data_IF_851166664223
#
_entry.id   IF_851166664223
#
_cell.length_a   1.000
_cell.length_b   1.000
_cell.length_c   1.000
_cell.angle_alpha   90.00
_cell.angle_beta   90.00
_cell.angle_gamma   90.00
#
_symmetry.space_group_name_H-M   'P 1'
#
loop_
_entity.id
_entity.type
_entity.pdbx_description
1 polymer ?
#
# COMPACT_ATOMS: atom_id res chain seq x y z
N UNK A 1 28.32 -10.15 -4.86
CA UNK A 1 28.40 -10.56 -3.32
C UNK A 1 26.94 -11.14 -3.56
N UNK A 2 27.34 -12.22 -3.47
CA UNK A 2 25.88 -13.07 -2.98
C UNK A 2 25.49 -13.46 -1.43
N UNK A 3 24.06 -13.34 -1.28
CA UNK A 3 23.85 -13.05 0.04
C UNK A 3 23.70 -14.82 0.71
N UNK A 4 24.08 -15.04 1.54
CA UNK A 4 24.09 -16.43 2.16
C UNK A 4 22.41 -17.25 2.60
N UNK A 5 23.03 -18.47 1.60
CA UNK A 5 21.33 -19.36 1.84
C UNK A 5 20.75 -19.28 3.02
N UNK A 6 21.24 -19.35 4.29
CA UNK A 6 20.84 -19.14 5.58
C UNK A 6 20.34 -18.00 6.17
N UNK A 7 20.79 -16.38 5.76
CA UNK A 7 20.70 -15.01 5.90
C UNK A 7 18.96 -14.86 4.80
N UNK A 8 19.23 -15.29 3.69
CA UNK A 8 17.90 -15.42 3.44
C UNK A 8 16.63 -15.62 3.47
N UNK A 9 16.91 -17.07 3.91
CA UNK A 9 16.29 -18.11 5.18
C UNK A 9 15.41 -16.85 6.54
N UNK A 10 16.34 -16.57 6.78
CA UNK A 10 16.12 -15.69 8.21
C UNK A 10 15.46 -14.53 7.76
N UNK A 11 15.73 -13.77 7.17
CA UNK A 11 15.01 -12.64 6.78
C UNK A 11 13.32 -12.63 6.18
N UNK A 12 13.19 -14.55 4.85
CA UNK A 12 12.10 -14.53 4.96
C UNK A 12 11.03 -15.06 6.19
N UNK A 13 11.53 -15.45 7.57
CA UNK A 13 10.91 -16.05 8.73
C UNK A 13 10.81 -14.96 9.08
N UNK A 14 11.41 -13.32 9.09
CA UNK A 14 11.11 -12.30 9.82
C UNK A 14 10.23 -11.87 9.05
N UNK A 15 9.94 -11.65 7.81
CA UNK A 15 9.13 -10.78 7.08
C UNK A 15 7.76 -11.86 7.48
N UNK A 16 7.68 -12.62 7.35
CA UNK A 16 6.32 -13.25 7.60
C UNK A 16 5.78 -12.89 8.76
N UNK A 17 6.76 -13.06 10.24
CA UNK A 17 6.58 -12.83 11.37
C UNK A 17 6.16 -11.69 11.44
N UNK A 18 6.87 -10.44 11.14
CA UNK A 18 6.04 -8.99 10.92
C UNK A 18 4.81 -8.82 10.01
N UNK A 19 4.65 -9.57 9.12
CA UNK A 19 3.25 -9.18 8.65
C UNK A 19 2.12 -9.73 9.35
N UNK A 20 2.59 -11.28 10.01
CA UNK A 20 1.84 -11.60 11.34
C UNK A 20 1.65 -10.27 12.45
N UNK A 21 2.59 -10.12 12.68
CA UNK A 21 2.34 -9.05 13.50
C UNK A 21 1.83 -7.79 13.57
N UNK A 22 2.01 -7.12 12.46
CA UNK A 22 0.99 -5.76 11.78
C UNK A 22 -0.08 -6.17 11.28
N UNK A 23 -0.70 -7.40 11.28
CA UNK A 23 -2.37 -7.78 10.77
C UNK A 23 -2.84 -7.62 12.13
N UNK A 24 -1.81 -8.31 13.33
CA UNK A 24 -2.75 -8.40 14.55
C UNK A 24 -2.69 -7.13 15.15
N UNK A 25 -1.93 -6.18 14.80
CA UNK A 25 -1.71 -4.86 15.40
C UNK A 25 -3.31 -4.07 15.04
N UNK A 26 -3.07 -4.22 13.30
CA UNK A 26 -4.23 -3.58 12.71
C UNK A 26 -5.52 -3.98 12.96
N UNK A 27 -5.89 -5.19 12.94
CA UNK A 27 -7.30 -6.34 14.02
C UNK A 27 -7.41 -5.09 14.96
N UNK A 28 -6.76 -5.29 16.44
CA UNK A 28 -6.84 -4.63 17.36
C UNK A 28 -7.74 -3.30 17.59
N UNK A 29 -6.88 -2.31 16.53
CA UNK A 29 -6.83 -0.78 16.20
C UNK A 29 -8.27 -0.87 15.43
N UNK A 30 -8.70 -2.04 14.76
CA UNK A 30 -10.27 -1.66 13.92
C UNK A 30 -11.05 -1.58 14.92
N UNK A 31 -11.43 -2.48 15.97
CA UNK A 31 -12.67 -2.52 17.02
C UNK A 31 -13.17 -1.07 16.96
N UNK A 32 -13.08 -0.25 15.87
CA UNK A 32 -14.08 1.20 16.56
C UNK A 32 -14.02 1.86 15.32
N UNK A 33 -13.08 1.84 14.71
CA UNK A 33 -12.78 2.50 13.15
C UNK A 33 -13.84 2.00 11.64
N UNK A 34 -14.78 2.90 11.46
CA UNK A 34 -15.83 2.23 10.40
C UNK A 34 -14.66 2.55 8.94
N UNK A 35 -13.91 2.96 8.83
CA UNK A 35 -12.79 2.58 7.60
C UNK A 35 -11.95 1.19 7.77
N UNK A 36 -12.21 0.47 7.04
CA UNK A 36 -11.60 -0.81 7.03
C UNK A 36 -9.96 -0.70 6.72
N UNK A 37 -9.38 -1.53 6.72
CA UNK A 37 -7.60 -1.56 6.13
C UNK A 37 -6.93 -0.81 4.80
N UNK A 38 -8.30 -1.94 4.11
CA UNK A 38 -8.45 -1.86 2.31
C UNK A 38 -8.26 -0.76 2.06
N UNK A 39 -9.70 -0.19 2.73
CA UNK A 39 -9.76 1.28 2.31
C UNK A 39 -8.60 2.28 2.81
N UNK A 40 -8.39 2.41 3.86
CA UNK A 40 -7.16 3.10 4.22
C UNK A 40 -6.30 3.11 3.36
N UNK A 41 -5.70 1.85 2.96
CA UNK A 41 -4.97 1.53 1.27
C UNK A 41 -4.93 2.51 0.27
N UNK A 42 -6.11 2.70 -0.41
CA UNK A 42 -6.65 3.48 -1.48
C UNK A 42 -6.76 4.51 -1.21
N UNK A 43 -7.30 5.15 0.30
CA UNK A 43 -6.60 6.78 0.48
C UNK A 43 -5.66 7.23 0.82
N UNK A 44 -4.42 6.15 1.38
CA UNK A 44 -3.29 6.54 1.23
C UNK A 44 -2.53 6.84 -0.11
N UNK A 45 -2.74 5.77 -1.04
CA UNK A 45 -2.34 5.92 -2.58
C UNK A 45 -2.60 7.09 -3.45
N UNK A 46 -3.75 7.08 -3.20
CA UNK A 46 -4.41 8.61 -3.80
C UNK A 46 -4.09 9.88 -3.12
N UNK A 47 -3.73 9.70 -1.55
CA UNK A 47 -2.86 10.92 -1.19
C UNK A 47 -2.12 11.54 -1.68
N UNK A 48 -0.92 10.20 -2.44
CA UNK A 48 -0.01 11.13 -2.85
C UNK A 48 0.09 11.29 -4.17
N UNK A 49 -0.82 11.03 -4.73
CA UNK A 49 -1.45 11.94 -6.52
C UNK A 49 -3.00 11.28 -6.76
N UNK A 50 -3.69 11.61 -8.05
CA UNK A 50 -4.51 11.17 -8.31
C UNK A 50 -3.79 10.29 -9.20
N UNK A 51 -5.31 9.50 -9.47
CA UNK A 51 -4.51 7.69 -10.32
C UNK A 51 -5.82 7.25 -10.76
N UNK A 52 -5.43 6.89 -11.90
CA UNK A 52 -6.03 5.68 -12.41
C UNK A 52 -6.59 4.99 -11.71
N UNK A 53 -7.77 3.96 -11.94
CA UNK A 53 -8.21 2.49 -10.71
C UNK A 53 -7.79 1.47 -11.41
N UNK A 54 -7.15 1.26 -12.32
CA UNK A 54 -6.16 0.41 -13.10
C UNK A 54 -4.93 0.64 -12.27
N UNK A 55 -4.02 1.48 -12.21
CA UNK A 55 -3.09 1.98 -11.71
C UNK A 55 -2.87 1.61 -10.11
N UNK A 56 -4.25 2.04 -9.37
CA UNK A 56 -4.36 1.43 -7.63
C UNK A 56 -4.34 0.44 -7.76
N UNK A 57 -5.00 -0.51 -8.27
CA UNK A 57 -5.21 -1.91 -8.55
C UNK A 57 -3.67 -2.73 -8.40
N UNK A 58 -2.87 -2.12 -9.29
CA UNK A 58 -1.63 -2.56 -9.22
C UNK A 58 -0.35 -2.69 -8.27
N UNK A 59 -0.71 -1.41 -7.83
CA UNK A 59 -0.22 -0.81 -6.54
C UNK A 59 -0.51 -1.70 -5.25
N UNK A 60 -1.86 -2.01 -5.05
CA UNK A 60 -2.62 -1.94 -4.21
C UNK A 60 -2.34 -3.74 -4.04
N UNK A 61 -1.88 -4.18 -5.36
CA UNK A 61 -2.13 -6.04 -5.14
C UNK A 61 -3.05 -6.39 -5.14
N UNK A 62 -4.05 -5.82 -5.55
CA UNK A 62 -5.55 -6.20 -5.53
C UNK A 62 -6.45 -5.83 -7.43
N UNK A 63 -7.47 -7.11 -7.48
CA UNK A 63 -8.06 -7.39 -8.52
C UNK A 63 -9.25 -6.00 -8.59
N UNK A 64 -8.87 -5.54 -9.84
CA UNK A 64 -10.31 -4.66 -10.34
C UNK A 64 -11.41 -4.59 -10.11
N UNK A 65 -12.25 -5.42 -9.67
CA UNK A 65 -13.48 -5.80 -9.01
C UNK A 65 -13.55 -5.28 -7.65
N UNK A 66 -12.42 -5.87 -6.68
CA UNK A 66 -11.97 -5.48 -5.00
C UNK A 66 -12.10 -3.74 -5.22
N UNK A 67 -10.73 -3.61 -6.17
CA UNK A 67 -10.87 -2.04 -5.89
C UNK A 67 -12.23 -1.42 -6.19
N UNK A 68 -12.64 -1.34 -7.25
CA UNK A 68 -13.65 -0.90 -7.53
C UNK A 68 -14.83 -0.95 -6.77
N UNK A 69 -14.75 -1.77 -5.82
CA UNK A 69 -15.91 -1.98 -4.76
C UNK A 69 -15.68 -1.14 -3.45
N UNK A 70 -14.16 -1.18 -3.35
CA UNK A 70 -13.51 -0.05 -2.32
C UNK A 70 -13.69 1.18 -2.96
N UNK A 71 -13.41 2.09 -3.89
CA UNK A 71 -13.60 3.11 -4.37
C UNK A 71 -14.98 3.45 -4.07
N UNK A 72 -16.22 2.61 -4.85
CA UNK A 72 -17.42 3.25 -4.49
C UNK A 72 -17.79 3.08 -2.98
N UNK A 73 -17.64 2.17 -2.02
CA UNK A 73 -17.49 2.55 -0.67
C UNK A 73 -16.78 3.86 -0.15
N UNK A 74 -15.77 4.06 -0.80
CA UNK A 74 -15.29 5.69 -0.55
C UNK A 74 -16.01 6.84 -1.21
N UNK A 75 -15.98 6.56 -2.03
CA UNK A 75 -17.58 7.77 -2.76
C UNK A 75 -18.19 7.82 -1.67
N UNK A 76 -19.79 6.70 -1.73
CA UNK A 76 -20.41 7.08 -0.58
C UNK A 76 -20.32 7.17 0.49
N UNK A 77 -19.01 7.39 1.26
CA UNK A 77 -18.74 7.89 2.33
C UNK A 77 -17.93 9.37 1.84
N UNK A 78 -17.55 9.71 0.76
CA UNK A 78 -17.89 11.30 0.42
C UNK A 78 -16.07 11.76 0.37
N UNK A 79 -15.31 10.87 0.54
CA UNK A 79 -13.90 10.60 0.94
C UNK A 79 -12.97 10.67 -0.60
N UNK A 80 -13.50 10.14 -1.56
CA UNK A 80 -12.94 10.45 -2.86
C UNK A 80 -13.86 10.96 -3.87
N UNK A 81 -13.03 11.41 -4.95
CA UNK A 81 -14.04 11.93 -5.95
C UNK A 81 -13.78 11.40 -7.41
N UNK A 82 -14.80 11.13 -8.29
CA UNK A 82 -13.88 10.87 -9.93
C UNK A 82 -13.67 12.13 -10.58
N UNK A 83 -12.64 12.32 -11.08
CA UNK A 83 -12.59 13.49 -11.74
C UNK A 83 -11.86 12.91 -13.32
N UNK A 84 -12.43 13.79 -14.56
CA UNK A 84 -11.70 13.40 -15.48
C UNK A 84 -10.48 13.53 -16.28
N UNK A 85 -9.99 12.55 -16.56
CA UNK A 85 -8.36 12.52 -16.83
C UNK A 85 -8.08 13.59 -18.15
N UNK A 86 -7.31 14.36 -17.83
CA UNK A 86 -6.40 15.65 -18.53
C UNK A 86 -6.32 15.01 -19.95
N UNK A 87 -5.77 14.06 -19.71
CA UNK A 87 -4.95 13.46 -21.12
C UNK A 87 -5.78 12.33 -21.83
N UNK A 88 -6.64 11.74 -20.89
CA UNK A 88 -7.69 11.04 -21.51
C UNK A 88 -8.78 11.05 -21.44
N UNK A 89 -9.50 12.17 -22.19
CA UNK A 89 -11.08 12.44 -21.49
C UNK A 89 -11.90 10.83 -21.22
N UNK A 90 -11.73 9.89 -21.68
CA UNK A 90 -12.42 8.68 -21.58
C UNK A 90 -12.21 8.07 -20.31
N UNK A 91 -11.13 8.40 -19.65
CA UNK A 91 -10.29 7.81 -18.25
C UNK A 91 -10.89 8.79 -17.04
N UNK A 92 -10.97 8.34 -15.92
CA UNK A 92 -11.44 8.87 -14.57
C UNK A 92 -10.23 8.47 -13.69
N UNK A 93 -9.79 9.63 -12.86
CA UNK A 93 -8.92 9.92 -11.58
C UNK A 93 -9.61 9.63 -10.41
N UNK A 94 -9.07 8.79 -9.91
CA UNK A 94 -9.38 8.89 -8.54
C UNK A 94 -8.36 9.46 -7.94
N UNK A 95 -9.75 11.19 -6.96
CA UNK A 95 -8.72 11.77 -6.49
C UNK A 95 -9.43 11.95 -5.09
N UNK A 96 -8.78 12.58 -3.57
CA UNK A 96 -9.06 12.70 -2.68
C UNK A 96 -10.37 14.08 -2.52
N UNK A 97 -11.13 13.94 -1.76
CA UNK A 97 -12.02 14.98 -1.50
C UNK A 97 -11.38 16.03 -0.35
N UNK A 98 -11.99 16.91 0.47
CA UNK A 98 -11.91 17.48 1.48
C UNK A 98 -12.04 17.05 2.46
N UNK A 99 -12.80 16.11 2.66
CA UNK A 99 -13.11 15.38 3.67
C UNK A 99 -11.80 13.94 3.47
N UNK A 100 -11.91 13.72 2.72
CA UNK A 100 -10.79 12.40 2.28
C UNK A 100 -9.47 13.10 3.12
N UNK A 101 -8.91 13.75 2.82
CA UNK A 101 -7.74 14.57 2.60
C UNK A 101 -6.99 14.44 4.61
N UNK A 102 -8.61 15.40 4.87
CA UNK A 102 -9.05 15.03 6.49
C UNK A 102 -8.84 14.03 7.22
N UNK A 103 -9.49 13.02 6.59
CA UNK A 103 -9.95 11.32 7.02
C UNK A 103 -8.41 11.24 7.10
N UNK A 104 -7.76 11.31 5.88
CA UNK A 104 -6.41 10.48 5.74
C UNK A 104 -5.36 10.96 6.77
N UNK A 105 -4.87 12.40 7.48
CA UNK A 105 -4.58 12.89 8.20
C UNK A 105 -4.90 12.46 9.49
N UNK A 106 -5.88 12.12 10.15
CA UNK A 106 -6.45 11.22 11.22
C UNK A 106 -6.04 9.99 11.22
N UNK A 107 -6.03 9.18 10.17
CA UNK A 107 -5.69 7.84 10.31
C UNK A 107 -4.30 7.98 9.97
N UNK A 108 -3.20 9.02 9.36
CA UNK A 108 -1.72 8.75 9.53
C UNK A 108 -1.91 9.37 11.18
N UNK A 109 -1.65 9.79 11.77
CA UNK A 109 -1.49 10.64 13.57
C UNK A 109 -1.96 9.44 14.39
N UNK A 110 -2.78 8.74 13.75
CA UNK A 110 -3.32 7.62 14.78
C UNK A 110 -2.06 6.54 14.60
N UNK A 111 -1.56 6.18 13.50
CA UNK A 111 -0.42 5.32 12.72
C UNK A 111 0.25 5.50 13.51
N UNK A 112 1.23 6.83 13.60
CA UNK A 112 2.15 7.33 14.13
C UNK A 112 1.94 7.15 15.77
N UNK A 113 0.77 7.57 16.19
CA UNK A 113 0.73 7.18 17.42
C UNK A 113 0.86 5.74 18.10
N UNK A 114 0.13 5.16 17.79
CA UNK A 114 0.38 4.06 17.86
C UNK A 114 1.66 3.36 17.68
N UNK A 115 2.88 3.22 16.63
CA UNK A 115 4.37 3.04 16.36
C UNK A 115 5.06 3.69 17.25
N UNK A 116 4.48 5.25 17.72
CA UNK A 116 5.39 5.56 18.93
C UNK A 116 5.34 4.84 20.05
N UNK A 117 3.65 4.48 20.33
CA UNK A 117 3.96 3.65 21.85
C UNK A 117 4.28 2.62 21.90
N UNK A 118 4.63 1.57 20.56
CA UNK A 118 5.10 0.34 20.21
C UNK A 118 6.77 0.61 20.91
N UNK A 119 6.97 1.19 20.28
CA UNK A 119 8.46 1.82 19.95
C UNK A 119 9.19 2.54 20.91
N UNK A 120 8.40 2.85 22.15
CA UNK A 120 9.02 3.56 23.61
C UNK A 120 10.32 3.40 23.77
N UNK A 121 10.96 2.09 24.04
CA UNK A 121 11.79 1.87 24.31
C UNK A 121 13.08 1.48 23.73
N UNK A 122 12.88 2.29 22.19
CA UNK A 122 13.62 2.14 21.09
C UNK A 122 14.12 3.08 20.87
N UNK A 123 16.08 3.16 20.75
CA UNK A 123 16.70 4.34 20.50
C UNK A 123 15.78 5.73 18.75
N UNK A 124 16.32 6.92 18.72
CA UNK A 124 15.86 7.31 17.41
C UNK A 124 16.50 6.72 16.41
N UNK A 125 17.93 6.72 16.60
CA UNK A 125 18.63 5.81 15.42
C UNK A 125 18.59 4.09 15.30
N UNK A 126 17.49 3.61 16.18
CA UNK A 126 17.13 2.22 15.92
C UNK A 126 15.86 2.37 14.83
N UNK A 127 15.43 3.12 15.42
CA UNK A 127 13.99 3.66 14.41
C UNK A 127 14.47 3.93 13.25
N UNK A 128 14.91 4.97 12.58
CA UNK A 128 15.94 5.21 11.76
C UNK A 128 16.70 4.22 10.83
N UNK A 129 17.13 3.33 11.27
CA UNK A 129 18.00 2.35 11.07
C UNK A 129 17.19 0.98 10.59
N UNK A 130 16.05 0.52 10.76
CA UNK A 130 14.77 0.18 10.99
C UNK A 130 14.29 0.66 9.68
N UNK A 131 13.86 2.07 9.69
CA UNK A 131 13.15 2.18 8.17
C UNK A 131 13.77 2.48 7.35
N UNK A 132 15.21 2.57 7.14
CA UNK A 132 15.85 2.46 6.09
C UNK A 132 16.09 0.96 5.65
N UNK A 133 16.40 -0.07 5.98
CA UNK A 133 16.42 -1.75 6.42
C UNK A 133 14.98 -1.87 5.51
N UNK A 134 13.57 -1.30 5.64
CA UNK A 134 12.80 -1.76 5.59
C UNK A 134 12.33 -1.30 3.88
N UNK A 135 12.66 0.53 3.47
CA UNK A 135 13.11 1.34 2.50
C UNK A 135 13.69 0.08 1.46
N UNK A 136 14.54 0.07 1.53
CA UNK A 136 15.23 -0.72 1.26
C UNK A 136 14.82 -2.35 0.64
N UNK A 137 14.40 -2.87 1.27
CA UNK A 137 13.64 -4.33 0.88
C UNK A 137 12.78 -3.83 -0.09
N UNK A 138 11.43 -2.85 0.43
CA UNK A 138 10.45 -2.50 -0.12
C UNK A 138 10.69 -2.41 -2.02
N UNK A 139 12.07 -1.52 -1.88
CA UNK A 139 12.50 -0.99 -3.43
C UNK A 139 12.84 -2.36 -3.69
N UNK A 140 13.95 -3.51 -3.33
CA UNK A 140 14.07 -4.53 -3.88
C UNK A 140 13.07 -5.39 -4.69
N UNK A 141 12.14 -5.38 -3.62
CA UNK A 141 10.73 -6.65 -3.74
C UNK A 141 9.96 -5.40 -4.89
N UNK A 142 9.24 -4.95 -4.84
CA UNK A 142 8.94 -3.93 -6.20
C UNK A 142 9.57 -3.84 -7.12
N UNK A 143 11.22 -3.93 -7.39
CA UNK A 143 11.53 -4.04 -8.64
C UNK A 143 11.83 -5.04 -9.36
N UNK A 144 11.81 -6.68 -8.66
CA UNK A 144 11.66 -7.71 -8.27
C UNK A 144 10.17 -7.92 -9.27
N UNK A 145 9.14 -7.24 -8.64
CA UNK A 145 8.01 -7.80 -8.83
C UNK A 145 7.93 -6.85 -10.53
N UNK A 146 7.73 -5.67 -10.60
CA UNK A 146 7.65 -5.36 -11.96
C UNK A 146 8.28 -6.14 -12.96
N UNK A 147 9.55 -6.33 -13.00
CA UNK A 147 10.67 -7.55 -13.82
C UNK A 147 9.20 -8.56 -14.53
N UNK A 148 9.30 -9.63 -13.07
CA UNK A 148 8.33 -10.68 -13.26
C UNK A 148 7.34 -10.29 -14.21
N UNK A 149 6.66 -9.12 -13.70
CA UNK A 149 4.76 -8.71 -14.62
C UNK A 149 5.83 -8.77 -16.22
N UNK A 150 6.80 -7.59 -16.91
CA UNK A 150 6.97 -7.35 -17.84
C UNK A 150 7.50 -8.81 -18.38
N UNK A 151 7.96 -9.73 -17.60
CA UNK A 151 8.58 -10.71 -18.55
C UNK A 151 7.37 -11.54 -18.89
N UNK A 152 6.42 -12.07 -17.89
CA UNK A 152 5.28 -12.49 -18.16
C UNK A 152 4.30 -11.47 -19.44
N UNK A 153 4.32 -10.27 -19.42
CA UNK A 153 3.60 -9.79 -20.45
C UNK A 153 4.13 -10.29 -21.91
N UNK A 154 5.49 -10.41 -21.78
CA UNK A 154 6.32 -10.64 -23.08
C UNK A 154 6.09 -12.03 -23.37
N UNK A 155 6.06 -13.02 -22.64
CA UNK A 155 5.80 -14.31 -23.34
C UNK A 155 4.18 -14.82 -24.00
N UNK A 156 3.45 -14.12 -23.00
CA UNK A 156 2.08 -14.24 -24.00
C UNK A 156 2.05 -13.64 -25.14
N UNK A 157 2.55 -12.60 -25.63
CA UNK A 157 2.64 -12.43 -27.10
C UNK A 157 3.49 -12.91 -28.07
N UNK A 158 4.33 -13.76 -27.37
CA UNK A 158 5.33 -14.58 -28.46
C UNK A 158 4.59 -16.20 -28.13
N UNK A 159 3.15 -16.50 -27.43
CA UNK A 159 2.65 -17.72 -27.98
C UNK A 159 1.17 -17.50 -29.11
N UNK A 160 1.02 -16.25 -29.42
CA UNK A 160 -0.51 -15.80 -30.36
C UNK A 160 0.50 -15.67 -31.80
N UNK A 161 1.59 -15.77 -32.25
CA UNK A 161 2.11 -16.02 -33.07
C UNK A 161 2.37 -17.19 -33.48
#
# INVERSE_FOLDING_TARGET
MSVEPHAAARLVDQILDLQRAVRCVAAATQRGQGTGVALQGVLRYVGEGESRATHLAERLGVSAPVLSRHIADLEEQGYVVRRPDPEDGRAQLIALSAAGASKLRVLEDQRTATIQGLLKDWSEADVEQAARTLEKLTDSLRTSARAKTAESANTTEAVEE
#
